data_IF_725426973420
#
_entry.id   IF_725426973420
#
_cell.length_a   1.000
_cell.length_b   1.000
_cell.length_c   1.000
_cell.angle_alpha   90.00
_cell.angle_beta   90.00
_cell.angle_gamma   90.00
#
_symmetry.space_group_name_H-M   'P 1'
#
loop_
_entity.id
_entity.type
_entity.pdbx_description
1 polymer ?
#
# COMPACT_ATOMS: atom_id res chain seq x y z
N UNK A 1 -16.51 20.10 7.22
CA UNK A 1 -16.11 19.23 8.54
C UNK A 1 -17.32 18.60 9.47
N UNK A 2 -18.27 19.57 9.55
CA UNK A 2 -19.20 18.99 10.80
C UNK A 2 -20.00 17.66 10.01
N UNK A 3 -20.61 18.32 8.87
CA UNK A 3 -21.17 16.99 7.55
C UNK A 3 -21.03 15.70 7.72
N UNK A 4 -19.53 15.72 7.15
CA UNK A 4 -18.29 14.52 7.34
C UNK A 4 -18.17 13.87 8.46
N UNK A 5 -18.53 14.40 9.73
CA UNK A 5 -17.87 13.65 11.04
C UNK A 5 -19.29 13.18 11.56
N UNK A 6 -20.43 13.97 11.04
CA UNK A 6 -21.88 12.83 11.10
C UNK A 6 -22.26 11.89 10.01
N UNK A 7 -21.66 12.09 9.05
CA UNK A 7 -21.57 10.46 7.90
C UNK A 7 -20.98 9.48 8.84
N UNK A 8 -20.04 10.03 9.29
CA UNK A 8 -19.03 9.01 9.48
C UNK A 8 -19.83 8.24 10.97
N UNK A 9 -20.81 8.73 11.95
CA UNK A 9 -21.26 8.04 13.07
C UNK A 9 -22.78 7.38 12.46
N UNK A 10 -22.90 7.49 10.93
CA UNK A 10 -24.19 6.74 10.56
C UNK A 10 -23.62 5.83 9.48
N UNK A 11 -22.21 5.33 9.94
CA UNK A 11 -21.62 3.81 9.00
C UNK A 11 -21.34 4.32 7.70
N UNK A 12 -21.97 5.93 7.10
CA UNK A 12 -21.75 6.00 5.78
C UNK A 12 -20.08 6.56 5.75
N UNK A 13 -19.55 5.98 4.83
CA UNK A 13 -17.81 6.47 4.65
C UNK A 13 -17.97 8.00 3.81
N UNK A 14 -17.52 8.77 5.07
CA UNK A 14 -17.82 10.01 4.02
C UNK A 14 -16.74 10.47 3.31
N UNK A 15 -17.22 10.89 2.34
CA UNK A 15 -16.37 10.97 0.63
C UNK A 15 -14.92 12.09 1.09
N UNK A 16 -15.87 12.95 1.70
CA UNK A 16 -14.18 13.83 2.69
C UNK A 16 -13.24 13.44 3.18
N UNK A 17 -13.24 12.35 3.65
CA UNK A 17 -12.16 12.08 4.42
C UNK A 17 -11.47 10.58 3.58
N UNK A 18 -12.13 9.97 2.99
CA UNK A 18 -11.95 8.93 2.16
C UNK A 18 -12.29 9.36 0.33
N UNK A 19 -11.44 9.82 -0.26
CA UNK A 19 -11.28 10.26 -1.69
C UNK A 19 -11.84 8.91 -2.51
N UNK A 20 -12.40 8.88 -3.01
CA UNK A 20 -13.31 7.93 -4.04
C UNK A 20 -12.42 7.89 -4.89
N UNK A 21 -12.04 6.98 -6.04
CA UNK A 21 -11.03 7.25 -6.87
C UNK A 21 -12.06 7.33 -8.25
N UNK A 22 -11.77 8.26 -9.34
CA UNK A 22 -12.16 8.69 -10.05
C UNK A 22 -12.11 7.39 -11.38
N UNK A 23 -13.13 6.84 -11.74
CA UNK A 23 -13.04 5.15 -12.69
C UNK A 23 -12.96 6.09 -14.23
N UNK A 24 -13.07 7.99 -14.53
CA UNK A 24 -12.77 8.60 -15.68
C UNK A 24 -11.58 9.33 -15.60
N UNK A 25 -10.79 9.17 -14.49
CA UNK A 25 -9.58 9.75 -14.24
C UNK A 25 -8.49 8.87 -14.79
N UNK A 26 -7.35 10.02 -15.59
CA UNK A 26 -5.71 8.88 -16.51
C UNK A 26 -5.03 8.13 -15.32
N UNK A 27 -5.04 8.87 -14.58
CA UNK A 27 -3.93 8.81 -13.60
C UNK A 27 -4.66 7.40 -12.65
N UNK A 28 -5.51 7.54 -12.10
CA UNK A 28 -6.48 6.86 -11.55
C UNK A 28 -6.71 5.31 -12.72
N UNK A 29 -6.82 5.37 -13.73
CA UNK A 29 -7.21 4.14 -14.58
C UNK A 29 -5.63 3.38 -14.44
N UNK A 30 -4.48 4.71 -14.98
CA UNK A 30 -2.75 4.06 -15.47
C UNK A 30 -2.52 3.35 -13.96
N UNK A 31 -3.04 3.64 -12.74
CA UNK A 31 -2.14 3.15 -11.36
C UNK A 31 -3.36 1.57 -11.16
N UNK A 32 -4.19 1.69 -11.63
CA UNK A 32 -4.77 0.27 -11.27
C UNK A 32 -4.48 -0.42 -12.67
N UNK A 33 -4.59 -0.31 -13.21
CA UNK A 33 -3.24 -0.94 -14.51
C UNK A 33 -2.41 -1.57 -14.13
N UNK A 34 -1.39 -0.92 -13.70
CA UNK A 34 -0.20 -1.12 -13.02
C UNK A 34 -0.40 -2.39 -12.32
N UNK A 35 -1.52 -2.28 -11.09
CA UNK A 35 -1.43 -2.96 -10.36
C UNK A 35 -1.75 -4.67 -10.34
N UNK A 36 -2.92 -4.18 -11.32
CA UNK A 36 -3.84 -5.48 -12.16
C UNK A 36 -2.75 -6.25 -12.81
N UNK A 37 -1.63 -5.81 -14.06
CA UNK A 37 -0.42 -6.40 -14.56
C UNK A 37 0.73 -7.14 -13.53
N UNK A 38 1.19 -6.21 -12.38
CA UNK A 38 1.89 -7.06 -11.54
C UNK A 38 1.35 -8.20 -10.68
N UNK A 39 -0.11 -7.85 -10.52
CA UNK A 39 -0.32 -9.19 -9.95
C UNK A 39 -1.29 -10.08 -10.71
N UNK A 40 -1.75 -9.84 -11.80
CA UNK A 40 -1.03 -11.20 -12.62
C UNK A 40 -0.22 -11.77 -13.45
N UNK A 41 0.59 -10.88 -13.06
CA UNK A 41 1.84 -11.53 -13.61
C UNK A 41 2.23 -12.60 -12.29
N UNK A 42 1.85 -11.99 -10.80
CA UNK A 42 2.34 -12.89 -9.49
C UNK A 42 1.76 -13.99 -9.86
N UNK A 43 0.73 -14.34 -10.00
CA UNK A 43 -0.08 -15.15 -10.07
C UNK A 43 -0.20 -16.09 -10.94
N UNK A 44 0.92 -16.03 -12.51
CA UNK A 44 0.84 -16.60 -13.58
C UNK A 44 2.65 -17.35 -13.02
N UNK A 45 3.72 -16.69 -12.49
CA UNK A 45 4.64 -17.12 -12.22
C UNK A 45 5.79 -16.94 -11.20
N UNK A 46 5.13 -16.21 -9.84
CA UNK A 46 5.28 -15.85 -8.68
C UNK A 46 6.14 -14.07 -8.66
N UNK A 47 6.68 -13.87 -9.73
CA UNK A 47 7.33 -12.19 -9.63
C UNK A 47 6.36 -11.52 -10.40
N UNK A 48 5.90 -10.44 -9.95
CA UNK A 48 5.59 -9.27 -9.49
C UNK A 48 6.09 -8.14 -10.53
N UNK A 49 7.49 -8.75 -11.20
CA UNK A 49 8.17 -7.60 -11.97
C UNK A 49 7.54 -8.03 -13.22
N UNK A 50 7.29 -7.10 -14.27
CA UNK A 50 6.78 -7.10 -15.55
C UNK A 50 7.77 -6.42 -16.39
N UNK A 51 8.29 -7.19 -17.37
CA UNK A 51 9.19 -7.14 -19.03
C UNK A 51 8.77 -5.81 -19.09
N UNK A 52 8.39 -4.65 -18.25
CA UNK A 52 7.57 -3.30 -19.52
C UNK A 52 8.82 -2.45 -19.34
N UNK A 53 9.33 -1.59 -20.53
CA UNK A 53 10.72 -0.72 -20.10
C UNK A 53 10.57 0.51 -19.16
N UNK A 54 11.18 0.79 -18.66
CA UNK A 54 11.16 1.78 -17.61
C UNK A 54 10.72 1.32 -16.07
N UNK A 55 10.19 -0.14 -16.15
CA UNK A 55 9.96 -0.44 -14.60
C UNK A 55 10.82 -0.58 -13.89
N UNK A 56 11.29 0.04 -12.62
CA UNK A 56 12.35 -0.08 -11.65
C UNK A 56 12.10 -1.47 -10.86
N UNK A 57 13.49 -2.48 -11.16
CA UNK A 57 13.43 -3.58 -10.22
C UNK A 57 12.63 -3.58 -9.06
N UNK A 58 11.78 -4.85 -8.69
CA UNK A 58 11.22 -4.42 -7.50
C UNK A 58 11.48 -5.85 -6.88
N UNK A 59 12.96 -5.87 -5.70
CA UNK A 59 13.16 -7.32 -5.23
C UNK A 59 12.08 -8.09 -4.45
N UNK A 60 12.52 -9.01 -4.01
CA UNK A 60 11.67 -10.14 -3.29
C UNK A 60 12.49 -9.28 -2.09
N UNK A 61 11.36 -9.12 -1.08
CA UNK A 61 10.90 -8.53 0.00
C UNK A 61 11.97 -9.75 0.95
N UNK A 62 13.00 -8.45 1.94
CA UNK A 62 13.73 -9.16 2.60
C UNK A 62 14.16 -8.62 4.38
N UNK A 63 14.11 -8.94 5.31
CA UNK A 63 14.23 -8.25 6.59
C UNK A 63 15.28 -7.10 6.82
N UNK A 64 16.57 -7.34 5.81
CA UNK A 64 17.75 -6.61 5.57
C UNK A 64 17.43 -5.30 4.89
N UNK A 65 16.77 -5.63 3.57
CA UNK A 65 16.27 -4.76 2.27
C UNK A 65 14.97 -3.77 2.94
N UNK A 66 14.20 -4.35 3.14
CA UNK A 66 12.93 -3.86 3.68
C UNK A 66 12.23 -2.80 2.38
N UNK A 67 12.32 -3.63 0.84
CA UNK A 67 11.86 -2.84 0.16
C UNK A 67 10.50 -3.20 -0.05
N UNK A 68 9.47 -2.55 -0.49
CA UNK A 68 8.56 -2.57 -0.84
C UNK A 68 7.96 -1.74 -1.62
N UNK A 69 6.32 -2.18 -2.95
CA UNK A 69 6.32 -1.38 -4.09
C UNK A 69 5.73 -0.81 -3.64
N UNK A 70 5.23 0.29 -4.18
CA UNK A 70 4.06 2.17 -4.12
C UNK A 70 3.73 1.91 -5.41
N UNK A 71 2.18 2.24 -5.88
CA UNK A 71 1.76 2.16 -6.45
C UNK A 71 1.37 3.84 -6.52
N UNK A 72 2.01 4.67 -7.06
CA UNK A 72 1.91 6.29 -7.19
C UNK A 72 2.72 6.34 -8.44
N UNK A 73 2.62 8.01 -8.73
CA UNK A 73 2.78 8.68 -9.82
C UNK A 73 4.70 8.63 -10.20
N UNK A 74 4.94 8.86 -8.72
CA UNK A 74 6.60 8.74 -8.31
C UNK A 74 7.27 8.06 -7.91
N UNK A 75 6.91 6.94 -7.09
CA UNK A 75 7.62 6.18 -6.30
C UNK A 75 7.43 4.67 -6.78
N UNK A 76 7.95 4.08 -7.38
CA UNK A 76 7.85 2.55 -7.41
C UNK A 76 8.62 2.04 -6.36
N UNK A 77 9.50 2.02 -5.77
CA UNK A 77 10.04 1.14 -4.46
C UNK A 77 9.80 2.62 -3.31
N UNK A 78 9.60 1.92 -1.97
CA UNK A 78 9.42 2.14 -1.12
C UNK A 78 10.78 1.13 0.47
N UNK A 79 11.55 2.20 0.75
CA UNK A 79 12.28 1.42 2.02
C UNK A 79 11.86 1.76 3.20
N UNK A 80 11.60 0.90 3.78
CA UNK A 80 11.09 0.78 5.50
C UNK A 80 10.34 1.51 5.40
N UNK A 81 9.41 1.31 5.16
CA UNK A 81 7.93 1.46 5.43
C UNK A 81 7.44 1.59 6.77
N UNK A 82 7.03 2.66 7.15
CA UNK A 82 6.87 2.71 8.60
C UNK A 82 7.64 2.31 9.78
N UNK A 83 8.74 2.25 9.52
CA UNK A 83 9.91 1.14 10.28
C UNK A 83 9.70 1.67 11.78
N UNK A 84 9.81 3.14 12.23
CA UNK A 84 9.31 3.01 14.06
C UNK A 84 8.39 2.62 14.33
N UNK A 85 7.30 2.81 13.75
CA UNK A 85 5.93 1.96 14.01
C UNK A 85 6.18 0.56 14.58
N UNK A 86 7.10 -0.08 13.12
CA UNK A 86 6.91 -1.67 13.48
C UNK A 86 7.86 -2.28 14.07
N UNK A 87 8.57 -1.33 14.51
CA UNK A 87 9.99 -1.72 15.25
C UNK A 87 9.03 -1.59 17.06
N UNK A 88 8.75 -0.64 16.94
CA UNK A 88 7.75 -0.35 18.17
C UNK A 88 6.40 -1.22 18.81
N UNK A 89 5.81 -1.60 18.06
CA UNK A 89 4.65 -2.56 18.22
C UNK A 89 5.04 -3.61 18.78
N UNK A 90 5.45 -4.70 17.87
CA UNK A 90 5.99 -5.82 18.24
C UNK A 90 7.25 -5.78 19.88
N UNK A 91 7.70 -5.00 20.03
CA UNK A 91 8.51 -5.31 21.09
C UNK A 91 7.68 -4.41 22.42
N UNK A 92 6.16 -3.85 22.51
CA UNK A 92 5.47 -3.49 22.98
C UNK A 92 4.11 -4.28 23.33
N UNK A 93 3.75 -5.22 22.27
CA UNK A 93 2.83 -6.32 22.45
C UNK A 93 3.70 -7.41 23.34
N UNK A 94 4.76 -7.78 22.68
CA UNK A 94 5.67 -8.88 23.63
C UNK A 94 5.37 -8.76 25.17
N UNK A 95 5.45 -7.36 25.48
CA UNK A 95 5.59 -7.32 27.20
C UNK A 95 4.51 -7.00 27.51
N UNK A 96 3.02 -7.25 26.84
CA UNK A 96 2.28 -7.50 26.92
C UNK A 96 0.82 -8.96 27.09
N UNK A 97 2.11 -9.44 26.45
CA UNK A 97 1.43 -11.04 26.14
C UNK A 97 2.17 -12.03 26.86
N UNK A 98 3.03 -11.78 27.37
CA UNK A 98 4.14 -12.44 28.44
C UNK A 98 4.12 -11.98 29.53
N UNK A 99 3.56 -13.27 30.30
CA UNK A 99 3.27 -12.61 32.05
C UNK A 99 5.12 -13.01 32.49
N UNK A 100 4.88 -11.72 33.43
CA UNK A 100 6.21 -12.52 34.41
C UNK A 100 6.36 -14.13 34.51
#
# INVERSE_FOLDING_TARGET
>A
MEAATAENKKGVWPVYFYLSTNKFDPQDIAISEKMANSWAQFAKIGNLNIEEEGQVNWPIYSLKDEVMRSFSEKGETIKGMLKDRVDYQPLHLKKLYISE
#
